data_IF_324646276650
#
_entry.id   IF_324646276650
#
_cell.length_a   1.000
_cell.length_b   1.000
_cell.length_c   1.000
_cell.angle_alpha   90.00
_cell.angle_beta   90.00
_cell.angle_gamma   90.00
#
_symmetry.space_group_name_H-M   'P 1'
#
loop_
_entity.id
_entity.type
_entity.pdbx_description
1 polymer ?
#
# COMPACT_ATOMS: atom_id res chain seq x y z
N UNK A 1 70.18 78.11 -13.75
CA UNK A 1 69.17 78.12 -14.34
C UNK A 1 68.17 76.79 -13.64
N UNK A 2 67.21 77.05 -13.31
CA UNK A 2 66.04 76.38 -12.65
C UNK A 2 65.13 74.94 -13.16
N UNK A 3 65.68 73.83 -12.40
CA UNK A 3 64.75 73.05 -13.02
C UNK A 3 63.79 72.83 -11.68
N UNK A 4 62.59 72.72 -12.19
CA UNK A 4 61.13 72.51 -11.63
C UNK A 4 61.09 71.13 -11.29
N UNK A 5 60.66 70.76 -10.00
CA UNK A 5 60.38 69.24 -9.74
C UNK A 5 58.71 69.03 -9.82
N UNK A 6 58.32 68.19 -10.61
CA UNK A 6 57.06 68.13 -10.21
C UNK A 6 56.43 66.75 -9.65
N UNK A 7 55.68 66.71 -8.16
CA UNK A 7 55.17 66.10 -7.43
C UNK A 7 53.74 65.58 -7.65
N UNK A 8 54.13 64.29 -7.89
CA UNK A 8 53.09 63.35 -7.90
C UNK A 8 52.48 62.96 -7.18
N UNK A 9 51.39 63.37 -6.64
CA UNK A 9 50.73 62.79 -5.48
C UNK A 9 49.88 61.79 -5.65
N UNK A 10 50.51 60.06 -5.73
CA UNK A 10 49.62 58.85 -6.02
C UNK A 10 48.40 59.13 -4.86
N UNK A 11 47.40 59.28 -5.55
CA UNK A 11 45.49 58.90 -4.83
C UNK A 11 45.58 57.53 -4.82
N UNK A 12 46.05 56.66 -3.46
CA UNK A 12 45.68 55.31 -3.01
C UNK A 12 44.19 55.50 -3.02
N UNK A 13 43.22 55.02 -4.03
CA UNK A 13 42.18 54.42 -3.61
C UNK A 13 41.67 52.86 -3.47
N UNK A 14 41.45 52.74 -2.26
CA UNK A 14 41.13 51.53 -1.26
C UNK A 14 40.10 50.96 -1.92
N UNK A 15 39.54 50.18 -3.18
CA UNK A 15 38.36 49.58 -3.22
C UNK A 15 38.45 48.62 -2.35
N UNK A 16 37.24 48.79 -1.09
CA UNK A 16 36.68 47.75 -0.53
C UNK A 16 36.35 46.77 -1.36
N UNK A 17 36.49 45.48 -1.16
CA UNK A 17 35.81 44.56 -2.10
C UNK A 17 34.80 44.21 -0.72
N UNK A 18 33.77 44.77 -1.00
CA UNK A 18 32.57 43.67 0.29
C UNK A 18 32.37 42.11 -0.49
N UNK A 19 32.94 40.87 0.02
CA UNK A 19 32.78 39.84 -0.13
C UNK A 19 31.80 39.65 0.75
N UNK A 20 30.19 39.62 -0.03
CA UNK A 20 28.53 39.12 0.43
C UNK A 20 29.37 37.76 0.84
N UNK A 21 29.61 37.09 1.60
CA UNK A 21 29.17 35.56 2.04
C UNK A 21 28.15 35.47 2.03
N UNK A 22 27.52 35.19 0.60
CA UNK A 22 26.54 34.16 1.02
C UNK A 22 26.89 32.80 1.12
N UNK A 23 26.71 32.72 2.54
CA UNK A 23 26.48 31.41 3.29
C UNK A 23 25.74 30.77 3.02
N UNK A 24 25.81 30.00 2.02
CA UNK A 24 25.26 28.93 1.66
C UNK A 24 24.79 27.90 2.77
N UNK A 25 24.13 28.07 3.17
CA UNK A 25 23.34 27.36 4.61
C UNK A 25 23.23 25.91 3.92
N UNK A 26 23.94 24.61 4.44
CA UNK A 26 23.74 22.96 3.13
C UNK A 26 22.82 23.07 3.82
N UNK A 27 21.39 23.45 3.26
CA UNK A 27 19.98 22.49 4.01
C UNK A 27 20.37 21.10 4.47
N UNK A 28 20.33 20.85 5.56
CA UNK A 28 20.35 19.49 6.25
C UNK A 28 19.43 18.85 5.77
N UNK A 29 19.68 17.76 5.30
CA UNK A 29 18.66 16.96 4.37
C UNK A 29 17.49 16.87 5.37
N UNK A 30 15.88 17.03 4.98
CA UNK A 30 15.37 16.69 6.42
C UNK A 30 14.88 17.61 7.15
N UNK A 31 15.41 19.08 7.13
CA UNK A 31 15.23 20.13 8.12
C UNK A 31 14.67 21.18 7.23
N UNK A 32 13.15 21.79 7.66
CA UNK A 32 12.89 22.83 6.56
C UNK A 32 12.33 23.71 7.71
N UNK A 33 12.12 24.95 6.74
CA UNK A 33 12.07 26.37 7.99
C UNK A 33 11.12 26.71 8.65
N UNK A 34 9.57 25.95 7.67
CA UNK A 34 8.66 25.77 8.77
C UNK A 34 7.51 24.19 8.69
N UNK A 35 6.66 24.19 9.50
CA UNK A 35 5.93 23.05 9.36
C UNK A 35 5.28 22.93 7.57
N UNK A 36 4.69 23.78 7.15
CA UNK A 36 4.03 24.14 6.04
C UNK A 36 5.65 23.78 4.77
N UNK A 37 6.59 24.23 4.67
CA UNK A 37 7.53 23.78 4.11
C UNK A 37 7.69 22.16 4.06
N UNK A 38 7.82 21.88 5.05
CA UNK A 38 8.08 20.22 4.99
C UNK A 38 6.77 19.56 4.76
N UNK A 39 6.12 19.99 4.71
CA UNK A 39 4.29 19.12 4.22
C UNK A 39 4.14 19.32 2.96
N UNK A 40 4.52 20.36 2.28
CA UNK A 40 5.15 20.82 0.66
C UNK A 40 6.05 20.24 0.13
N UNK A 41 6.86 19.99 1.18
CA UNK A 41 8.20 19.00 -0.14
C UNK A 41 7.79 17.46 0.41
N UNK A 42 7.03 16.80 1.32
CA UNK A 42 6.09 15.70 1.17
C UNK A 42 5.53 15.67 -0.24
N UNK A 43 4.30 16.43 -0.49
CA UNK A 43 3.30 17.06 -1.08
C UNK A 43 4.20 16.61 -2.74
N UNK A 44 5.36 17.33 -3.09
CA UNK A 44 5.97 17.17 -3.88
C UNK A 44 6.83 15.90 -4.34
N UNK A 45 6.86 14.47 -3.59
CA UNK A 45 6.83 13.48 -3.59
C UNK A 45 6.26 12.53 -4.34
N UNK A 46 4.74 13.27 -4.19
CA UNK A 46 3.90 12.28 -5.43
C UNK A 46 4.17 12.09 -6.80
N UNK A 47 4.78 11.07 -7.21
CA UNK A 47 4.70 10.48 -8.58
C UNK A 47 6.63 10.10 -8.73
N UNK A 48 7.46 10.63 -7.81
CA UNK A 48 8.88 10.07 -7.95
C UNK A 48 8.74 8.49 -6.76
N UNK A 49 9.44 7.97 -7.98
CA UNK A 49 10.18 6.26 -7.11
C UNK A 49 11.27 6.73 -6.92
N UNK A 50 11.27 7.41 -5.98
CA UNK A 50 12.62 8.01 -5.31
C UNK A 50 13.17 7.84 -3.97
N UNK A 51 14.04 6.85 -3.63
CA UNK A 51 14.16 6.59 -2.35
C UNK A 51 14.94 7.28 -1.45
N UNK A 52 15.65 8.55 -2.16
CA UNK A 52 16.63 9.36 -2.08
C UNK A 52 16.02 10.89 -1.29
N UNK A 53 14.96 10.81 -2.60
CA UNK A 53 13.87 11.98 -2.39
C UNK A 53 13.03 11.86 -0.89
N UNK A 54 12.39 10.21 -0.88
CA UNK A 54 11.91 10.23 0.42
C UNK A 54 13.10 10.65 1.68
N UNK A 55 14.06 9.82 1.40
CA UNK A 55 14.78 9.97 2.71
C UNK A 55 15.44 11.56 2.89
N UNK A 56 15.32 12.24 1.75
CA UNK A 56 15.78 13.75 1.85
C UNK A 56 14.59 14.39 2.66
N UNK A 57 13.31 14.20 2.66
CA UNK A 57 11.94 14.40 3.81
C UNK A 57 11.93 13.99 4.72
N UNK A 58 12.09 12.64 4.60
CA UNK A 58 11.37 12.00 6.21
C UNK A 58 12.81 11.31 7.17
N UNK A 59 13.82 11.94 6.49
CA UNK A 59 15.57 11.26 7.32
C UNK A 59 15.93 10.16 6.69
N UNK A 60 16.46 9.33 6.98
CA UNK A 60 17.36 8.54 6.42
C UNK A 60 17.11 6.75 6.79
N UNK A 61 16.37 6.15 6.03
CA UNK A 61 15.90 5.03 6.08
C UNK A 61 14.59 4.86 6.38
N UNK A 62 13.91 6.11 5.67
CA UNK A 62 12.25 6.19 5.65
C UNK A 62 11.75 5.81 4.47
N UNK A 63 12.41 5.31 3.34
CA UNK A 63 12.19 4.90 2.10
C UNK A 63 11.05 3.44 2.70
N UNK A 64 11.99 2.86 2.87
CA UNK A 64 11.21 1.35 3.91
C UNK A 64 9.92 1.27 4.04
N UNK A 65 9.77 3.01 4.47
CA UNK A 65 7.95 2.54 5.51
C UNK A 65 7.12 2.64 4.01
N UNK A 66 7.40 3.46 3.60
CA UNK A 66 6.51 3.95 2.32
C UNK A 66 6.47 2.89 0.89
N UNK A 67 7.25 1.92 1.20
CA UNK A 67 7.21 0.68 0.37
C UNK A 67 6.38 -0.68 1.10
N UNK A 68 5.17 -0.94 0.67
CA UNK A 68 3.87 -1.69 1.05
C UNK A 68 4.56 -2.97 0.32
N UNK A 69 4.90 -2.95 -0.84
CA UNK A 69 5.25 -4.30 -1.26
C UNK A 69 3.79 -4.24 -2.76
N UNK A 70 3.54 -3.24 -2.58
CA UNK A 70 2.15 -3.06 -3.66
C UNK A 70 2.51 -1.72 -3.94
N UNK A 71 2.91 -1.82 -5.14
CA UNK A 71 3.34 -0.47 -5.76
C UNK A 71 1.95 0.53 -6.14
N UNK A 72 1.11 -0.01 -6.75
CA UNK A 72 -0.41 0.84 -7.13
C UNK A 72 -1.29 1.21 -5.88
N UNK A 73 -1.31 0.46 -4.67
CA UNK A 73 -1.64 1.06 -3.64
C UNK A 73 -1.12 2.41 -2.72
N UNK A 74 0.45 1.94 -2.97
CA UNK A 74 1.24 3.22 -2.43
C UNK A 74 1.21 4.60 -3.41
N UNK A 75 1.36 4.05 -4.44
CA UNK A 75 1.00 5.59 -5.31
C UNK A 75 -0.26 6.09 -4.97
N UNK A 76 -1.46 5.44 -4.90
CA UNK A 76 -3.07 5.91 -4.49
C UNK A 76 -3.04 6.64 -3.39
N UNK A 77 -2.35 6.15 -2.93
CA UNK A 77 -2.06 6.65 -0.87
C UNK A 77 -1.19 7.56 -0.98
N UNK A 78 -0.10 7.90 -2.04
CA UNK A 78 0.28 9.22 -2.26
C UNK A 78 -0.53 10.30 -2.73
N UNK A 79 -1.20 9.74 -3.89
CA UNK A 79 -1.98 10.61 -4.26
C UNK A 79 -3.28 11.30 -3.52
N UNK A 80 -3.94 10.02 -2.76
CA UNK A 80 -4.84 10.97 -1.85
C UNK A 80 -4.26 11.97 -1.12
N UNK A 81 -2.59 11.40 -0.25
CA UNK A 81 -2.72 12.73 0.62
C UNK A 81 -2.08 13.85 0.21
N UNK A 82 -1.62 13.92 -0.91
CA UNK A 82 -1.28 14.91 -1.74
C UNK A 82 -2.47 15.99 -2.62
N UNK A 83 -3.79 15.38 -2.62
CA UNK A 83 -5.09 15.94 -3.08
C UNK A 83 -5.67 16.90 -1.34
N UNK A 84 -5.63 15.78 -0.33
CA UNK A 84 -5.34 16.57 0.87
C UNK A 84 -4.85 17.38 1.39
N UNK A 85 -3.38 17.56 0.85
CA UNK A 85 -2.56 19.11 1.48
C UNK A 85 -3.27 19.87 0.28
N UNK A 86 -3.07 19.83 -1.06
CA UNK A 86 -3.93 20.90 -2.23
C UNK A 86 -5.03 21.54 -1.30
N UNK A 87 -6.06 20.45 -0.85
CA UNK A 87 -7.00 20.90 -0.11
C UNK A 87 -7.15 21.66 1.09
N UNK A 88 -6.33 21.50 1.85
CA UNK A 88 -6.21 22.23 2.88
C UNK A 88 -5.26 21.40 3.66
N UNK A 89 -4.47 22.83 4.49
CA UNK A 89 -3.61 22.02 5.93
C UNK A 89 -3.65 22.78 6.88
N UNK A 90 -3.78 22.37 7.90
CA UNK A 90 -4.07 22.89 9.58
C UNK A 90 -2.76 22.18 10.52
N UNK A 91 -2.38 23.22 11.18
CA UNK A 91 -1.36 22.02 12.36
C UNK A 91 -2.22 21.88 13.81
N UNK A 92 -1.97 20.91 14.19
CA UNK A 92 -2.53 21.20 15.98
C UNK A 92 -1.43 21.10 16.82
N UNK A 93 -1.01 21.95 17.42
CA UNK A 93 -0.11 22.22 18.43
C UNK A 93 0.13 21.07 19.66
N UNK A 94 0.70 20.16 19.47
CA UNK A 94 0.63 18.83 20.39
C UNK A 94 1.36 19.50 21.62
N UNK A 95 2.53 19.91 21.61
CA UNK A 95 3.33 20.74 23.11
C UNK A 95 3.98 22.13 22.07
N UNK A 96 5.28 22.05 22.55
CA UNK A 96 5.97 23.82 22.24
C UNK A 96 6.68 23.31 20.95
N UNK A 97 7.17 22.44 20.33
CA UNK A 97 8.01 21.85 19.95
C UNK A 97 7.40 20.95 18.79
N UNK A 98 6.32 20.53 18.99
CA UNK A 98 5.70 19.07 18.31
C UNK A 98 4.11 20.00 17.53
N UNK A 99 4.26 19.27 16.27
CA UNK A 99 3.08 19.73 15.58
C UNK A 99 2.57 18.67 14.69
N UNK A 100 1.19 18.40 14.68
CA UNK A 100 0.89 17.12 13.81
C UNK A 100 -0.10 17.93 12.92
N UNK A 101 0.22 17.77 11.61
CA UNK A 101 -0.41 18.24 10.14
C UNK A 101 -2.00 17.69 10.11
N UNK A 102 -2.95 18.01 9.80
CA UNK A 102 -4.15 17.72 9.35
C UNK A 102 -4.49 18.19 8.15
N UNK A 103 -4.96 17.17 7.60
CA UNK A 103 -5.37 17.44 5.90
C UNK A 103 -6.63 16.86 5.58
N UNK A 104 -6.85 18.05 4.32
CA UNK A 104 -7.67 17.85 3.70
C UNK A 104 -9.06 18.35 4.80
N UNK A 105 -9.96 18.84 4.31
CA UNK A 105 -11.64 19.06 4.89
C UNK A 105 -12.11 18.26 6.27
N UNK A 106 -12.08 17.11 6.12
CA UNK A 106 -11.94 16.38 7.10
C UNK A 106 -10.93 16.15 8.18
N UNK A 107 -9.83 16.83 7.98
CA UNK A 107 -8.82 17.58 9.20
C UNK A 107 -7.95 16.11 9.44
N UNK A 108 -7.69 14.65 8.88
CA UNK A 108 -7.28 14.02 8.79
C UNK A 108 -5.32 14.31 9.75
N UNK A 109 -5.70 13.67 10.81
CA UNK A 109 -4.53 13.68 11.17
C UNK A 109 -2.78 12.66 10.54
N UNK A 110 -1.90 13.42 10.10
CA UNK A 110 -0.44 13.08 9.22
C UNK A 110 -0.13 11.88 10.75
N UNK A 111 0.53 10.52 10.13
CA UNK A 111 0.71 9.87 11.37
C UNK A 111 1.74 10.25 11.91
N UNK A 112 3.08 10.73 11.06
CA UNK A 112 4.75 11.16 11.22
C UNK A 112 4.37 12.96 11.60
N UNK A 113 4.93 13.40 12.89
CA UNK A 113 4.62 14.31 13.84
C UNK A 113 5.98 15.21 13.14
N UNK A 114 5.98 16.13 13.21
CA UNK A 114 6.70 17.32 12.83
C UNK A 114 7.25 17.39 14.02
N UNK A 115 8.80 17.95 14.25
CA UNK A 115 9.20 18.11 15.65
C UNK A 115 10.23 19.31 15.26
N UNK A 116 10.36 20.38 16.34
CA UNK A 116 11.18 21.54 15.87
C UNK A 116 12.95 20.76 16.00
N UNK A 117 13.70 20.97 15.55
CA UNK A 117 15.04 20.60 15.62
C UNK A 117 16.09 22.17 15.45
N UNK A 118 16.44 22.89 16.66
CA UNK A 118 17.49 23.59 16.23
C UNK A 118 16.49 24.94 15.85
N UNK A 119 16.96 25.41 14.54
CA UNK A 119 15.64 26.69 14.19
C UNK A 119 15.19 26.29 13.30
N UNK A 120 14.57 24.80 12.86
CA UNK A 120 13.68 24.63 11.81
C UNK A 120 12.86 23.47 12.07
N UNK A 121 12.35 22.80 10.98
CA UNK A 121 11.25 21.42 11.50
C UNK A 121 11.79 20.16 10.79
N UNK A 122 11.24 18.93 11.27
CA UNK A 122 11.84 17.70 10.88
C UNK A 122 10.41 17.28 11.03
N UNK A 123 10.19 16.27 10.05
CA UNK A 123 9.74 14.70 10.27
C UNK A 123 10.03 13.35 11.34
N UNK A 124 9.74 13.45 12.39
CA UNK A 124 9.98 12.30 13.39
C UNK A 124 9.37 10.99 13.29
N UNK A 125 10.29 10.59 11.69
CA UNK A 125 9.71 9.15 11.39
C UNK A 125 9.59 8.19 11.85
N UNK A 126 10.70 8.03 13.42
CA UNK A 126 10.68 7.47 14.18
C UNK A 126 9.33 7.03 15.21
N UNK A 127 9.28 8.05 15.65
CA UNK A 127 7.58 8.39 16.40
C UNK A 127 6.61 7.95 15.47
N UNK A 128 6.40 8.17 14.35
CA UNK A 128 5.55 8.20 13.44
C UNK A 128 5.30 6.39 12.67
N UNK A 129 6.21 6.28 13.08
CA UNK A 129 6.29 4.48 12.25
C UNK A 129 5.59 3.68 12.61
N UNK A 130 5.28 3.37 13.94
CA UNK A 130 4.34 2.68 14.37
C UNK A 130 2.85 3.02 14.20
N UNK A 131 2.23 4.01 14.62
CA UNK A 131 1.18 4.51 13.35
C UNK A 131 0.53 4.59 12.23
N UNK A 132 1.54 4.65 11.51
CA UNK A 132 1.39 4.76 10.31
C UNK A 132 1.51 3.17 9.44
N UNK A 133 2.19 1.93 10.05
CA UNK A 133 2.44 0.58 9.86
C UNK A 133 0.95 0.35 10.38
N UNK A 134 0.47 0.79 11.70
CA UNK A 134 -0.93 0.28 12.09
C UNK A 134 -1.89 0.42 11.54
N UNK A 135 -2.48 1.86 10.41
CA UNK A 135 -3.26 2.74 9.87
C UNK A 135 -3.16 1.87 8.41
N UNK A 136 -2.29 1.49 8.03
CA UNK A 136 -2.49 0.53 6.76
C UNK A 136 -2.16 -0.74 6.87
N UNK A 137 -1.72 -1.46 7.48
CA UNK A 137 -2.16 -3.10 8.08
C UNK A 137 -3.87 -3.11 8.30
N UNK A 138 -4.50 -1.81 9.48
CA UNK A 138 -5.22 -2.36 9.71
C UNK A 138 -6.54 -2.49 8.87
N UNK A 139 -6.47 -1.05 7.43
CA UNK A 139 -6.55 -0.98 6.62
C UNK A 139 -7.20 -2.23 5.45
N UNK A 140 -5.82 -2.29 4.99
CA UNK A 140 -5.35 -3.77 4.32
C UNK A 140 -6.21 -4.55 4.62
N UNK A 141 -6.18 -5.11 5.86
CA UNK A 141 -6.85 -6.13 6.63
C UNK A 141 -8.14 -6.12 6.07
N UNK A 142 -9.08 -5.09 6.55
CA UNK A 142 -10.33 -4.93 6.35
C UNK A 142 -10.62 -4.76 5.10
N UNK A 143 -10.04 -4.63 3.69
CA UNK A 143 -10.08 -4.28 2.44
C UNK A 143 -10.04 -5.80 2.31
N UNK A 144 -9.37 -6.85 2.66
CA UNK A 144 -8.80 -7.86 2.63
C UNK A 144 -9.91 -8.98 2.45
N UNK A 145 -10.72 -8.89 4.05
CA UNK A 145 -11.95 -9.40 4.78
C UNK A 145 -12.86 -8.66 3.40
N UNK A 146 -13.27 -7.55 3.10
CA UNK A 146 -14.53 -7.57 2.17
C UNK A 146 -13.70 -7.69 0.53
N UNK A 147 -12.51 -7.86 0.06
CA UNK A 147 -12.45 -8.94 -0.87
C UNK A 147 -12.90 -10.13 -0.80
N UNK A 148 -12.26 -11.14 0.44
CA UNK A 148 -13.03 -11.95 0.72
C UNK A 148 -14.19 -12.84 0.31
N UNK A 149 -14.81 -11.80 1.11
CA UNK A 149 -16.51 -11.76 0.72
C UNK A 149 -16.92 -11.45 -0.85
N UNK A 150 -16.72 -10.88 -1.13
CA UNK A 150 -16.71 -10.64 -2.70
C UNK A 150 -16.20 -11.54 -3.57
N UNK A 151 -15.09 -11.96 -3.59
CA UNK A 151 -14.80 -13.64 -4.17
C UNK A 151 -16.44 -14.37 -4.16
N UNK A 152 -16.49 -14.75 -2.73
CA UNK A 152 -17.49 -15.70 -2.22
C UNK A 152 -18.53 -15.73 -2.78
N UNK A 153 -19.19 -14.18 -2.98
CA UNK A 153 -20.08 -14.22 -3.75
C UNK A 153 -20.18 -14.03 -5.20
N UNK A 154 -18.94 -13.84 -5.62
CA UNK A 154 -18.58 -14.31 -7.51
C UNK A 154 -18.87 -15.70 -7.55
N UNK A 155 -18.47 -16.24 -6.89
CA UNK A 155 -17.82 -17.88 -7.11
C UNK A 155 -19.19 -18.01 -6.86
N UNK A 156 -20.12 -17.78 -5.85
CA UNK A 156 -21.91 -18.22 -6.10
C UNK A 156 -22.63 -17.86 -7.30
N UNK A 157 -21.91 -16.46 -7.48
CA UNK A 157 -22.79 -16.27 -8.60
C UNK A 157 -22.45 -16.87 -9.95
N UNK A 158 -20.88 -17.25 -10.27
CA UNK A 158 -19.95 -17.75 -11.41
C UNK A 158 -20.72 -19.47 -11.62
N UNK A 159 -20.73 -20.05 -10.31
CA UNK A 159 -21.76 -21.34 -10.00
C UNK A 159 -23.13 -21.40 -10.67
N UNK A 160 -23.93 -20.16 -10.41
CA UNK A 160 -25.44 -20.51 -10.64
C UNK A 160 -25.76 -19.90 -12.01
N UNK A 161 -24.39 -19.29 -12.65
CA UNK A 161 -24.66 -18.56 -14.23
C UNK A 161 -24.27 -19.60 -15.33
N UNK A 162 -23.79 -21.07 -14.88
CA UNK A 162 -23.81 -22.39 -15.91
C UNK A 162 -24.50 -22.32 -16.55
N UNK A 163 -24.96 -22.60 -17.38
CA UNK A 163 -25.45 -23.13 -18.83
C UNK A 163 -25.90 -24.56 -18.75
N UNK A 164 -27.23 -24.09 -18.88
CA UNK A 164 -28.06 -25.60 -19.00
C UNK A 164 -27.22 -26.52 -20.21
N UNK A 165 -27.16 -27.68 -19.47
CA UNK A 165 -26.42 -29.24 -19.75
C UNK A 165 -24.71 -28.68 -19.65
N UNK A 166 -24.30 -27.91 -18.78
CA UNK A 166 -23.03 -27.77 -18.51
C UNK A 166 -22.42 -28.28 -17.01
N UNK A 167 -22.19 -28.86 -16.03
CA UNK A 167 -21.63 -29.07 -14.92
C UNK A 167 -21.71 -27.67 -14.16
N UNK A 168 -22.25 -27.87 -13.22
CA UNK A 168 -22.13 -26.52 -12.19
C UNK A 168 -20.87 -26.68 -11.56
N UNK A 169 -20.20 -25.75 -11.66
CA UNK A 169 -18.70 -25.96 -11.19
C UNK A 169 -18.27 -24.30 -10.47
N UNK A 170 -17.60 -24.23 -9.86
CA UNK A 170 -16.79 -23.10 -9.16
C UNK A 170 -15.63 -22.12 -10.46
N UNK A 171 -15.21 -21.71 -10.22
CA UNK A 171 -14.17 -21.08 -10.96
C UNK A 171 -12.79 -21.48 -10.50
N UNK A 172 -12.20 -21.89 -11.37
CA UNK A 172 -10.49 -22.29 -10.43
C UNK A 172 -9.51 -21.04 -11.08
N UNK A 173 -9.58 -19.82 -11.59
CA UNK A 173 -9.17 -18.62 -11.30
C UNK A 173 -10.13 -17.20 -11.12
N UNK A 174 -9.46 -16.62 -11.09
CA UNK A 174 -9.82 -15.57 -10.79
C UNK A 174 -9.91 -14.81 -12.19
N UNK A 175 -9.26 -14.73 -12.89
CA UNK A 175 -9.11 -13.98 -14.40
C UNK A 175 -9.27 -15.32 -15.42
N UNK A 176 -10.04 -14.98 -16.29
CA UNK A 176 -10.57 -15.83 -17.43
C UNK A 176 -9.86 -15.85 -18.38
N UNK A 177 -9.22 -16.81 -18.53
CA UNK A 177 -8.45 -17.56 -19.85
C UNK A 177 -8.87 -16.50 -21.26
N UNK A 178 -7.91 -16.04 -22.06
CA UNK A 178 -8.31 -15.07 -23.26
C UNK A 178 -9.44 -15.74 -24.07
N UNK A 179 -10.70 -15.02 -24.16
CA UNK A 179 -11.53 -15.36 -24.98
C UNK A 179 -12.29 -16.24 -24.25
N UNK A 180 -12.52 -16.96 -23.03
CA UNK A 180 -13.03 -17.68 -22.18
C UNK A 180 -14.03 -17.08 -21.11
N UNK A 181 -14.96 -18.02 -20.69
CA UNK A 181 -15.47 -17.45 -19.45
C UNK A 181 -15.36 -18.28 -18.40
N UNK A 182 -13.73 -18.35 -18.01
CA UNK A 182 -13.78 -19.90 -17.09
C UNK A 182 -12.90 -19.65 -15.49
N UNK A 183 -13.10 -17.97 -15.31
CA UNK A 183 -12.83 -17.53 -14.05
C UNK A 183 -13.78 -16.61 -13.63
N UNK A 184 -13.66 -16.04 -12.58
CA UNK A 184 -14.47 -15.03 -12.02
C UNK A 184 -14.50 -13.46 -12.72
N UNK A 185 -13.58 -13.16 -13.40
CA UNK A 185 -13.56 -11.76 -14.20
C UNK A 185 -13.34 -12.06 -15.49
N UNK A 186 -13.98 -11.52 -16.38
CA UNK A 186 -13.70 -11.19 -18.02
C UNK A 186 -14.13 -10.16 -18.28
N UNK A 187 -13.54 -8.97 -19.37
CA UNK A 187 -14.04 -7.61 -20.25
C UNK A 187 -15.14 -7.90 -20.67
N UNK A 188 -16.28 -7.10 -20.02
CA UNK A 188 -17.08 -6.83 -21.03
C UNK A 188 -17.03 -5.55 -21.57
N UNK A 189 -16.58 -5.37 -22.39
CA UNK A 189 -16.75 -4.17 -23.14
C UNK A 189 -18.05 -3.42 -23.57
N UNK A 190 -19.10 -4.28 -23.83
CA UNK A 190 -20.34 -3.78 -24.19
C UNK A 190 -21.12 -3.55 -22.90
N UNK A 191 -20.85 -4.08 -21.61
CA UNK A 191 -21.85 -4.03 -20.55
C UNK A 191 -23.05 -4.84 -21.16
N UNK A 192 -23.24 -6.17 -21.78
CA UNK A 192 -24.21 -7.09 -21.43
C UNK A 192 -24.27 -8.61 -21.25
N UNK A 193 -22.68 -8.63 -20.15
CA UNK A 193 -22.78 -9.83 -19.56
C UNK A 193 -21.51 -9.71 -18.35
N UNK A 194 -21.57 -8.66 -18.00
CA UNK A 194 -20.84 -8.44 -16.69
C UNK A 194 -20.44 -9.48 -15.46
N UNK A 195 -19.00 -9.86 -15.65
CA UNK A 195 -18.30 -10.95 -14.81
C UNK A 195 -19.10 -10.45 -13.22
N UNK A 196 -18.96 -11.61 -12.48
CA UNK A 196 -19.21 -11.89 -11.64
C UNK A 196 -18.44 -11.35 -10.17
N UNK A 197 -16.51 -10.82 -10.50
CA UNK A 197 -15.74 -10.08 -9.96
C UNK A 197 -15.78 -9.05 -10.64
N UNK A 198 -16.08 -7.71 -9.45
CA UNK A 198 -15.69 -6.37 -9.79
C UNK A 198 -14.45 -6.04 -10.75
N UNK A 199 -14.22 -5.05 -11.08
CA UNK A 199 -12.85 -4.65 -12.11
C UNK A 199 -11.56 -4.69 -11.13
N UNK A 200 -11.85 -4.00 -9.76
CA UNK A 200 -10.48 -3.48 -9.17
C UNK A 200 -10.18 -5.00 -8.72
N UNK A 201 -10.58 -5.55 -8.16
CA UNK A 201 -9.98 -6.47 -7.45
C UNK A 201 -9.12 -7.51 -8.81
N UNK A 202 -9.88 -7.64 -10.27
CA UNK A 202 -9.11 -8.12 -11.65
C UNK A 202 -8.21 -7.53 -11.94
N UNK A 203 -8.20 -6.36 -11.82
CA UNK A 203 -7.48 -5.31 -12.75
C UNK A 203 -6.10 -5.18 -11.96
N UNK A 204 -5.77 -6.00 -10.43
CA UNK A 204 -4.39 -5.90 -9.84
C UNK A 204 -3.76 -7.59 -10.36
N UNK A 205 -4.94 -8.33 -10.29
CA UNK A 205 -4.18 -9.87 -10.92
C UNK A 205 -4.09 -9.56 -12.76
N UNK A 206 -4.78 -8.59 -13.38
CA UNK A 206 -4.55 -8.60 -14.94
C UNK A 206 -3.01 -7.34 -15.08
N UNK A 207 -2.71 -6.81 -14.03
CA UNK A 207 -1.79 -6.13 -13.98
C UNK A 207 -0.38 -6.91 -13.85
N UNK A 208 -0.27 -8.38 -13.91
CA UNK A 208 0.87 -9.38 -14.60
C UNK A 208 1.10 -9.09 -15.53
N UNK A 209 2.65 -8.11 -15.17
CA UNK A 209 3.65 -7.79 -16.19
C UNK A 209 4.65 -9.06 -15.98
N UNK A 210 4.78 -9.83 -16.62
CA UNK A 210 5.53 -11.23 -16.70
C UNK A 210 5.53 -12.39 -15.75
N UNK A 211 4.07 -12.85 -15.70
CA UNK A 211 3.79 -13.67 -15.08
C UNK A 211 3.98 -14.12 -13.27
N UNK A 212 4.49 -12.72 -12.79
CA UNK A 212 4.21 -12.47 -11.22
C UNK A 212 2.76 -11.96 -10.59
N UNK A 213 2.43 -12.88 -9.69
CA UNK A 213 1.34 -12.16 -9.08
C UNK A 213 1.61 -10.58 -8.43
N UNK A 214 0.17 -9.90 -8.37
CA UNK A 214 0.60 -8.61 -8.16
C UNK A 214 -0.43 -8.28 -7.34
N UNK A 215 0.03 -8.00 -5.70
CA UNK A 215 -1.00 -7.57 -4.69
C UNK A 215 -2.17 -6.83 -4.84
N UNK A 216 -3.05 -6.86 -4.12
CA UNK A 216 -4.57 -6.18 -4.34
C UNK A 216 -4.59 -5.70 -2.88
N UNK A 217 -4.52 -3.99 -2.68
CA UNK A 217 -4.44 -3.76 -1.20
C UNK A 217 -3.93 -4.31 -0.46
N UNK A 218 -2.25 -4.71 -0.58
CA UNK A 218 -1.14 -5.52 0.01
C UNK A 218 -1.35 -6.89 0.27
N UNK A 219 -2.16 -7.67 -0.35
CA UNK A 219 -2.40 -8.79 -0.37
C UNK A 219 -2.06 -9.62 -1.58
N UNK A 220 -1.76 -10.39 -1.54
CA UNK A 220 -2.22 -11.90 -2.42
C UNK A 220 -3.06 -12.66 -2.11
N UNK A 221 -3.63 -13.45 -3.32
CA UNK A 221 -4.62 -13.98 -3.07
C UNK A 221 -4.68 -15.85 -4.04
N UNK A 222 -5.28 -16.56 -3.55
CA UNK A 222 -4.99 -17.82 -4.22
C UNK A 222 -6.23 -18.44 -4.06
N UNK A 223 -6.86 -19.04 -5.32
CA UNK A 223 -7.72 -20.27 -4.99
C UNK A 223 -7.24 -21.64 -4.57
N UNK A 224 -8.20 -22.45 -3.67
CA UNK A 224 -7.70 -23.87 -3.30
C UNK A 224 -8.61 -24.62 -4.06
N UNK A 225 -8.02 -25.69 -4.16
CA UNK A 225 -9.03 -27.14 -4.92
C UNK A 225 -9.25 -27.87 -4.06
N UNK A 226 -8.78 -27.77 -2.32
CA UNK A 226 -9.18 -28.83 -1.43
C UNK A 226 -9.53 -28.51 -0.26
N UNK A 227 -9.68 -29.28 0.80
CA UNK A 227 -9.56 -29.30 2.29
C UNK A 227 -9.05 -30.08 3.11
N UNK A 228 -8.92 -29.96 4.62
CA UNK A 228 -7.68 -31.11 5.21
C UNK A 228 -8.49 -31.46 5.82
N UNK A 229 -7.90 -32.29 6.86
CA UNK A 229 -9.00 -33.04 8.01
C UNK A 229 -9.20 -32.26 9.30
N UNK A 230 -9.07 -30.68 9.40
CA UNK A 230 -9.43 -30.49 10.38
C UNK A 230 -10.44 -29.57 9.89
N UNK A 231 -10.85 -28.82 9.12
CA UNK A 231 -11.69 -28.27 8.15
C UNK A 231 -13.48 -29.15 8.38
N UNK A 232 -14.51 -28.57 8.88
CA UNK A 232 -15.89 -29.15 8.95
C UNK A 232 -16.52 -30.76 7.51
N UNK A 233 -15.93 -31.33 8.03
CA UNK A 233 -16.71 -32.90 6.92
C UNK A 233 -15.18 -33.59 6.52
N UNK A 234 -14.00 -33.60 6.96
CA UNK A 234 -12.61 -33.83 7.02
C UNK A 234 -11.93 -33.46 5.56
N UNK A 235 -11.16 -34.02 5.47
CA UNK A 235 -10.04 -34.05 4.21
C UNK A 235 -11.26 -34.51 2.86
N UNK A 236 -11.22 -33.54 1.58
CA UNK A 236 -11.46 -34.54 0.40
C UNK A 236 -11.47 -33.36 -0.66
N UNK A 237 -11.17 -33.88 -1.70
CA UNK A 237 -10.53 -32.72 -2.70
C UNK A 237 -11.95 -31.98 -3.42
N UNK A 238 -12.08 -30.70 -4.04
CA UNK A 238 -12.66 -30.10 -4.52
C UNK A 238 -13.15 -30.51 -5.87
N UNK A 239 -12.10 -30.71 -6.30
CA UNK A 239 -12.18 -31.21 -8.12
C UNK A 239 -12.77 -32.33 -8.16
N UNK A 240 -13.52 -32.79 -8.92
CA UNK A 240 -13.86 -33.98 -9.94
C UNK A 240 -12.73 -34.68 -10.63
N UNK A 241 -13.62 -35.76 -10.94
CA UNK A 241 -12.37 -36.19 -11.77
C UNK A 241 -12.03 -35.59 -13.51
N UNK A 242 -12.75 -34.78 -13.65
CA UNK A 242 -12.63 -34.27 -14.81
C UNK A 242 -11.64 -32.27 -14.40
N UNK A 243 -11.39 -32.35 -13.44
CA UNK A 243 -10.57 -31.17 -13.00
C UNK A 243 -11.51 -30.34 -12.63
N UNK A 244 -13.37 -30.16 -12.03
CA UNK A 244 -13.78 -29.02 -11.97
C UNK A 244 -14.35 -28.84 -10.78
N UNK A 245 -14.36 -27.45 -10.14
CA UNK A 245 -14.94 -27.40 -8.73
C UNK A 245 -15.96 -27.77 -8.34
N UNK A 246 -16.63 -29.04 -8.39
CA UNK A 246 -18.09 -29.09 -8.21
C UNK A 246 -18.47 -29.22 -6.78
N UNK A 247 -17.73 -29.56 -5.76
CA UNK A 247 -17.90 -30.04 -4.27
C UNK A 247 -17.36 -28.81 -3.67
N UNK A 248 -17.31 -27.44 -4.03
CA UNK A 248 -16.72 -26.40 -3.09
C UNK A 248 -15.35 -25.83 -3.66
N UNK A 249 -15.02 -24.84 -3.40
CA UNK A 249 -13.81 -24.03 -2.84
C UNK A 249 -13.13 -23.34 -1.94
N UNK A 250 -12.26 -22.83 -1.80
CA UNK A 250 -11.62 -22.51 -0.61
C UNK A 250 -10.56 -21.28 -1.33
N UNK A 251 -10.39 -20.11 -0.64
CA UNK A 251 -9.39 -18.82 -0.76
C UNK A 251 -8.76 -18.62 0.38
N UNK A 252 -6.98 -18.88 -0.16
CA UNK A 252 -6.07 -17.92 1.24
C UNK A 252 -5.66 -16.55 0.57
N UNK A 253 -5.48 -15.58 1.26
CA UNK A 253 -4.64 -14.19 1.37
C UNK A 253 -4.06 -13.99 2.33
N UNK A 254 -2.90 -13.44 2.03
CA UNK A 254 -1.80 -13.02 2.52
C UNK A 254 -0.60 -12.08 2.07
N UNK A 255 -0.18 -11.26 3.13
CA UNK A 255 0.31 -10.00 2.74
C UNK A 255 1.53 -10.31 1.62
N UNK A 256 1.23 -9.33 1.21
CA UNK A 256 2.49 -9.26 0.23
C UNK A 256 3.84 -8.82 0.97
N UNK A 257 3.92 -7.99 1.97
CA UNK A 257 5.09 -7.66 2.95
C UNK A 257 3.85 -7.77 4.76
N UNK A 258 5.12 -8.59 5.24
CA UNK A 258 4.56 -9.06 6.81
C UNK A 258 4.43 -7.78 7.31
N UNK A 259 4.24 -7.50 8.51
CA UNK A 259 4.57 -6.29 9.17
C UNK A 259 4.62 -5.15 8.55
N UNK A 260 4.39 -4.69 7.13
CA UNK A 260 3.74 -3.77 6.95
C UNK A 260 2.42 -3.75 5.92
N UNK A 261 2.78 -4.37 4.96
CA UNK A 261 1.10 -4.25 4.31
C UNK A 261 0.30 -5.12 5.19
N UNK A 262 0.06 -6.01 5.96
CA UNK A 262 -0.05 -7.08 6.85
C UNK A 262 0.30 -7.59 7.48
N UNK A 263 -0.35 -8.31 8.42
CA UNK A 263 0.19 -9.01 9.78
C UNK A 263 -1.14 -10.74 9.17
N UNK A 264 -2.25 -10.76 9.72
CA UNK A 264 -2.80 -11.59 9.53
C UNK A 264 -2.89 -12.14 7.80
N UNK A 265 -2.79 -13.45 8.12
CA UNK A 265 -3.43 -14.37 6.78
C UNK A 265 -4.44 -14.74 6.59
N UNK A 266 -5.10 -14.66 5.97
CA UNK A 266 -7.01 -15.16 6.32
C UNK A 266 -6.65 -16.08 5.05
N UNK A 267 -8.05 -16.90 5.91
CA UNK A 267 -8.64 -18.38 4.63
C UNK A 267 -9.91 -18.64 4.71
N UNK A 268 -11.06 -18.40 3.65
CA UNK A 268 -12.08 -19.02 3.66
C UNK A 268 -12.91 -19.87 2.83
N UNK A 269 -14.00 -20.47 2.86
CA UNK A 269 -14.41 -21.34 1.58
C UNK A 269 -15.63 -21.04 1.56
N UNK A 270 -16.38 -22.40 0.12
CA UNK A 270 -17.55 -22.41 0.04
C UNK A 270 -18.83 -21.33 0.95
N UNK A 271 -18.36 -21.88 2.10
CA UNK A 271 -19.39 -21.34 3.45
C UNK A 271 -19.28 -19.68 3.27
N UNK A 272 -18.01 -19.18 3.20
CA UNK A 272 -18.42 -17.86 3.66
C UNK A 272 -17.43 -17.69 4.97
N UNK A 273 -17.39 -18.02 5.87
CA UNK A 273 -16.60 -17.97 6.98
C UNK A 273 -14.86 -17.73 7.26
N UNK A 274 -14.80 -16.38 7.46
CA UNK A 274 -13.65 -16.53 7.43
C UNK A 274 -12.69 -16.63 8.32
N UNK A 275 -11.46 -17.28 8.10
CA UNK A 275 -10.21 -17.46 9.31
C UNK A 275 -9.52 -16.67 9.21
N UNK A 276 -8.88 -16.41 10.52
CA UNK A 276 -7.49 -15.18 10.60
C UNK A 276 -6.68 -16.15 11.41
N UNK A 277 -4.94 -15.90 11.08
CA UNK A 277 -4.14 -16.69 11.60
C UNK A 277 -2.84 -15.76 11.29
N UNK A 278 -1.87 -15.32 12.60
CA UNK A 278 -0.84 -14.46 12.36
C UNK A 278 0.60 -15.85 11.78
N UNK A 279 0.86 -15.93 10.83
CA UNK A 279 1.88 -16.75 10.14
C UNK A 279 2.91 -16.47 10.67
N UNK A 280 3.57 -15.02 10.88
CA UNK A 280 4.67 -14.25 11.27
C UNK A 280 5.62 -14.27 10.27
N UNK A 281 7.11 -13.91 10.22
CA UNK A 281 7.54 -13.34 8.83
C UNK A 281 7.70 -14.28 7.68
N UNK A 282 7.43 -15.44 7.91
CA UNK A 282 7.15 -16.67 7.43
C UNK A 282 6.02 -16.93 6.42
N UNK A 283 5.21 -15.62 6.41
CA UNK A 283 3.73 -15.88 6.01
C UNK A 283 3.77 -16.20 4.48
N UNK A 284 4.70 -15.54 3.67
CA UNK A 284 4.61 -15.68 2.05
C UNK A 284 5.18 -16.94 2.02
N UNK A 285 5.85 -17.89 2.64
CA UNK A 285 6.34 -19.00 2.29
C UNK A 285 5.29 -20.08 2.67
N UNK A 286 4.69 -19.91 3.67
CA UNK A 286 3.46 -20.84 4.59
C UNK A 286 2.48 -20.39 3.95
N UNK A 287 2.22 -19.57 3.19
CA UNK A 287 0.95 -19.05 2.37
C UNK A 287 0.96 -19.96 0.94
N UNK A 288 2.46 -19.56 0.55
CA UNK A 288 1.96 -20.28 -0.74
C UNK A 288 2.46 -21.71 -1.21
N UNK A 289 2.70 -22.57 -0.01
CA UNK A 289 2.86 -23.88 0.46
C UNK A 289 1.67 -24.62 1.04
N UNK A 290 0.37 -23.49 1.46
CA UNK A 290 -0.71 -24.15 1.80
C UNK A 290 -1.63 -24.64 0.52
N UNK A 291 -2.34 -25.99 0.13
CA UNK A 291 -2.50 -26.31 -1.01
C UNK A 291 -4.41 -26.64 -0.46
N UNK A 292 -4.45 -26.68 1.07
CA UNK A 292 -5.97 -26.72 1.46
C UNK A 292 -6.47 -25.62 2.46
N UNK A 293 -7.86 -25.30 2.31
CA UNK A 293 -8.24 -24.92 3.50
C UNK A 293 -8.63 -26.24 4.67
N UNK A 294 -7.42 -25.73 5.64
CA UNK A 294 -7.20 -26.35 6.92
C UNK A 294 -6.99 -25.92 7.90
N UNK A 295 -8.43 -25.08 8.64
CA UNK A 295 -7.86 -24.29 10.07
C UNK A 295 -7.58 -25.36 11.23
N UNK A 296 -7.06 -25.40 12.14
CA UNK A 296 -7.45 -25.88 13.08
C UNK A 296 -7.22 -25.15 13.96
N UNK A 297 -7.07 -25.97 15.61
CA UNK A 297 -7.33 -24.78 16.75
C UNK A 297 -6.52 -23.48 16.71
N UNK A 298 -5.75 -23.06 16.10
CA UNK A 298 -4.74 -21.80 15.71
C UNK A 298 -5.03 -21.13 14.92
N UNK A 299 -6.09 -21.26 14.02
CA UNK A 299 -6.74 -20.26 13.28
C UNK A 299 -8.14 -19.71 14.22
N UNK A 300 -8.53 -18.01 14.18
CA UNK A 300 -9.49 -17.48 14.58
C UNK A 300 -10.39 -17.46 13.36
N UNK A 301 -11.94 -17.44 13.83
CA UNK A 301 -12.69 -17.18 13.27
C UNK A 301 -12.54 -15.04 13.18
N UNK A 302 -12.81 -14.56 11.79
CA UNK A 302 -13.01 -13.32 12.11
C UNK A 302 -14.68 -12.56 12.76
N UNK A 303 -14.41 -11.95 12.98
CA UNK A 303 -15.62 -11.21 13.96
C UNK A 303 -16.66 -10.93 12.69
N UNK A 304 -18.29 -11.22 12.73
CA UNK A 304 -19.17 -10.85 11.90
C UNK A 304 -18.50 -9.15 11.38
N UNK A 305 -18.13 -9.29 10.43
CA UNK A 305 -18.22 -7.37 9.57
C UNK A 305 -19.53 -7.58 9.19
N UNK A 306 -20.64 -7.19 9.59
CA UNK A 306 -21.88 -6.79 9.10
C UNK A 306 -21.91 -5.18 9.14
#
# INVERSE_FOLDING_TARGET
MRVTTFNHFRLLTMLALLILLVSCKRSDPGLFETPEAAVQAMAGLVGQQDDQALEGVFGPGSAELFHSGDTAADMEDAQRVKSWIEDKVEFEEFDENTRIALLGEDAWPFPIPLVRDGEGWRFSTGEGREELLNRRIGRNELWTLAALHEVVEAQREFYTRQSEGQPQAFATRFISSEGNKDGLYWPDEDGTDPSPLGDALAESEASRSNDEPQPFHGYFYRILTEQGANAPGGAYDYLNEDGLLTRGFAVIAWPAKYGNSGVMTFITNHRGLIWQKDLGEDSATLAESTTSFDHDSSWTPTGDFM
#
